data_IF_327806363833
#
_entry.id   IF_327806363833
#
_cell.length_a   1.000
_cell.length_b   1.000
_cell.length_c   1.000
_cell.angle_alpha   90.00
_cell.angle_beta   90.00
_cell.angle_gamma   90.00
#
_symmetry.space_group_name_H-M   'P 1'
#
loop_
_entity.id
_entity.type
_entity.pdbx_description
1 polymer ?
#
# COMPACT_ATOMS: atom_id res chain seq x y z
N UNK A 1 -5.19 26.73 11.97
CA UNK A 1 -4.42 25.59 11.64
C UNK A 1 -5.51 25.12 10.77
N UNK A 2 -5.22 24.40 9.80
CA UNK A 2 -5.96 23.71 8.91
C UNK A 2 -6.10 22.52 8.68
N UNK A 3 -7.50 22.05 9.22
CA UNK A 3 -7.89 20.57 9.67
C UNK A 3 -7.94 19.88 7.98
N UNK A 4 -7.06 19.34 8.02
CA UNK A 4 -7.65 19.02 6.43
C UNK A 4 -7.71 16.97 6.44
N UNK A 5 -9.07 16.76 5.88
CA UNK A 5 -9.62 15.85 6.66
C UNK A 5 -9.77 14.98 5.16
N UNK A 6 -9.38 13.79 5.41
CA UNK A 6 -9.31 12.83 3.48
C UNK A 6 -9.82 11.44 4.21
N UNK A 7 -10.57 11.02 2.77
CA UNK A 7 -11.29 9.74 3.38
C UNK A 7 -10.82 8.86 2.36
N UNK A 8 -10.64 7.65 2.42
CA UNK A 8 -9.72 6.58 1.79
C UNK A 8 -10.95 5.45 1.65
N UNK A 9 -11.34 5.44 0.34
CA UNK A 9 -12.43 4.47 0.15
C UNK A 9 -11.58 3.13 -0.21
N UNK A 10 -12.15 2.02 0.49
CA UNK A 10 -11.83 0.74 0.20
C UNK A 10 -10.60 0.36 1.73
N UNK A 11 -10.83 -0.85 2.16
CA UNK A 11 -9.34 -1.23 3.16
C UNK A 11 -8.95 -2.65 2.84
N UNK A 12 -8.44 -2.56 1.45
CA UNK A 12 -7.41 -3.16 0.46
C UNK A 12 -5.88 -2.80 0.92
N UNK A 13 -4.77 -3.87 0.80
CA UNK A 13 -3.86 -3.24 0.42
C UNK A 13 -3.70 -1.72 0.16
N UNK A 14 -3.88 -1.78 -1.10
CA UNK A 14 -3.87 -0.17 -1.50
C UNK A 14 -4.21 1.05 -1.06
N UNK A 15 -5.52 0.61 -0.28
CA UNK A 15 -5.97 1.94 0.78
C UNK A 15 -5.53 2.06 1.90
N UNK A 16 -5.29 0.72 2.50
CA UNK A 16 -4.25 0.65 3.61
C UNK A 16 -2.77 1.22 3.32
N UNK A 17 -2.07 1.33 2.63
CA UNK A 17 -0.78 1.41 2.33
C UNK A 17 -0.54 2.90 2.25
N UNK A 18 -2.04 3.51 1.28
CA UNK A 18 -2.06 5.13 1.22
C UNK A 18 -2.84 5.69 2.32
N UNK A 19 -3.26 5.42 3.00
CA UNK A 19 -3.94 5.85 4.13
C UNK A 19 -2.38 6.00 5.28
N UNK A 20 -2.17 5.31 5.87
CA UNK A 20 -0.57 4.99 6.47
C UNK A 20 0.48 6.17 6.08
N UNK A 21 0.55 6.25 4.80
CA UNK A 21 1.72 7.04 4.14
C UNK A 21 1.31 8.60 4.15
N UNK A 22 0.21 9.09 4.00
CA UNK A 22 -0.61 10.11 4.40
C UNK A 22 -0.72 10.13 5.79
N UNK A 23 -0.72 9.85 6.95
CA UNK A 23 -0.56 9.89 8.66
C UNK A 23 0.88 10.33 8.73
N UNK A 24 1.85 9.64 7.93
CA UNK A 24 3.12 9.66 7.97
C UNK A 24 3.80 10.29 7.80
N UNK A 25 3.32 11.19 6.52
CA UNK A 25 3.63 12.21 6.20
C UNK A 25 3.18 13.82 6.69
N UNK A 26 2.39 14.12 6.71
CA UNK A 26 1.40 15.54 7.16
C UNK A 26 1.08 15.30 8.47
N UNK A 27 1.71 16.48 9.53
CA UNK A 27 1.31 16.12 11.11
C UNK A 27 0.29 16.81 10.99
N UNK A 28 -0.89 17.10 10.16
CA UNK A 28 -2.21 17.89 10.79
C UNK A 28 -3.76 17.21 9.89
N UNK A 29 -3.02 15.85 9.28
CA UNK A 29 -4.21 15.34 8.62
C UNK A 29 -5.31 14.20 9.56
N UNK A 30 -6.23 14.06 9.15
CA UNK A 30 -7.06 13.34 9.69
C UNK A 30 -7.88 12.41 8.55
N UNK A 31 -7.24 10.77 8.87
CA UNK A 31 -7.58 10.17 7.38
C UNK A 31 -9.32 9.17 8.33
N UNK A 32 -10.19 8.69 7.39
CA UNK A 32 -11.58 8.02 7.68
C UNK A 32 -10.96 6.76 6.57
N UNK A 33 -11.25 5.69 6.60
CA UNK A 33 -11.61 5.07 5.75
C UNK A 33 -12.84 4.40 5.92
N UNK A 34 -13.59 4.44 4.80
CA UNK A 34 -14.88 3.71 4.61
C UNK A 34 -14.75 3.03 3.48
N UNK A 35 -15.04 1.35 4.09
CA UNK A 35 -14.94 0.38 2.86
C UNK A 35 -15.97 -0.91 3.12
N UNK A 36 -16.56 -1.34 2.23
CA UNK A 36 -17.17 -2.83 2.34
C UNK A 36 -16.86 -4.04 2.76
N UNK A 37 -15.60 -4.33 2.47
CA UNK A 37 -15.13 -5.59 3.27
C UNK A 37 -13.29 -4.58 4.13
N UNK A 38 -13.01 -5.40 5.46
CA UNK A 38 -11.82 -5.09 6.09
C UNK A 38 -11.10 -6.16 6.07
N UNK A 39 -9.86 -6.14 6.89
CA UNK A 39 -8.88 -7.00 7.45
C UNK A 39 -9.34 -8.12 7.71
N UNK A 40 -9.39 -9.02 7.60
CA UNK A 40 -10.05 -10.19 8.27
C UNK A 40 -11.68 -10.66 7.89
N UNK A 41 -11.97 -10.09 6.34
CA UNK A 41 -13.52 -10.21 6.10
C UNK A 41 -12.86 -11.56 4.79
N UNK A 42 -13.54 -12.34 4.62
CA UNK A 42 -13.46 -12.84 3.17
C UNK A 42 -14.64 -12.97 2.32
N UNK A 43 -14.40 -12.47 1.45
CA UNK A 43 -15.69 -12.32 0.25
C UNK A 43 -14.79 -12.32 -1.04
N UNK A 44 -15.33 -12.65 -2.42
CA UNK A 44 -15.08 -12.59 -3.60
C UNK A 44 -14.91 -11.33 -4.03
N UNK A 45 -15.71 -10.29 -3.83
CA UNK A 45 -15.41 -8.74 -3.84
C UNK A 45 -14.54 -8.24 -3.08
N UNK A 46 -13.60 -8.74 -2.13
CA UNK A 46 -12.61 -8.11 -1.89
C UNK A 46 -11.08 -8.71 -1.86
N UNK A 47 -10.69 -8.48 -2.80
CA UNK A 47 -8.91 -9.28 -3.31
C UNK A 47 -8.28 -9.35 -2.61
N UNK A 48 -7.91 -8.80 -1.25
CA UNK A 48 -6.54 -8.53 -0.63
C UNK A 48 -6.44 -9.70 -0.13
N UNK A 49 -7.36 -10.30 0.90
CA UNK A 49 -6.88 -11.75 1.51
C UNK A 49 -6.65 -13.14 0.36
N UNK A 50 -7.26 -12.73 -1.00
CA UNK A 50 -6.64 -14.45 -1.59
C UNK A 50 -5.23 -13.90 -2.49
N UNK A 51 -5.03 -12.56 -1.94
CA UNK A 51 -2.96 -12.68 -2.48
C UNK A 51 -2.07 -13.73 -2.18
N UNK A 52 -1.42 -14.27 -2.58
CA UNK A 52 -0.46 -15.15 -1.83
C UNK A 52 0.77 -14.17 -1.30
N UNK A 53 0.85 -12.79 -1.49
CA UNK A 53 1.66 -12.00 -1.46
C UNK A 53 3.40 -11.83 -1.17
N UNK A 54 3.51 -12.81 -2.71
CA UNK A 54 4.94 -12.37 -2.73
C UNK A 54 5.88 -11.54 -4.05
N UNK A 55 6.71 -10.87 -3.52
CA UNK A 55 7.43 -10.09 -4.58
C UNK A 55 7.98 -10.60 -5.51
N UNK A 56 7.47 -10.68 -7.15
CA UNK A 56 7.76 -11.04 -8.01
C UNK A 56 7.66 -10.02 -8.98
N UNK A 57 8.22 -9.47 -9.96
CA UNK A 57 8.48 -9.36 -11.19
C UNK A 57 7.35 -9.22 -11.90
N UNK A 58 6.19 -9.50 -12.77
CA UNK A 58 5.69 -9.68 -14.20
C UNK A 58 6.39 -9.64 -15.62
N UNK A 59 6.97 -8.60 -15.08
CA UNK A 59 7.82 -8.39 -16.44
C UNK A 59 8.73 -10.08 -17.16
N UNK A 60 9.18 -9.72 -18.49
CA UNK A 60 9.50 -10.87 -18.94
C UNK A 60 11.06 -11.83 -18.55
N UNK A 61 11.84 -12.85 -18.47
CA UNK A 61 12.81 -12.78 -18.33
C UNK A 61 13.73 -12.21 -19.16
N UNK A 62 13.68 -11.76 -20.30
CA UNK A 62 14.50 -11.23 -20.99
C UNK A 62 14.36 -9.42 -21.22
N UNK A 63 13.40 -8.75 -20.02
CA UNK A 63 12.92 -7.63 -19.82
C UNK A 63 13.75 -7.29 -18.44
N UNK A 64 14.92 -7.69 -18.47
CA UNK A 64 15.71 -7.20 -17.08
C UNK A 64 16.04 -5.92 -16.65
N UNK A 65 15.54 -5.07 -17.57
CA UNK A 65 15.34 -3.17 -16.71
C UNK A 65 14.00 -3.19 -16.04
N UNK A 66 13.15 -3.93 -16.77
CA UNK A 66 11.80 -4.16 -16.22
C UNK A 66 11.69 -4.82 -14.86
N UNK A 67 12.05 -6.18 -14.79
CA UNK A 67 12.45 -6.44 -13.48
C UNK A 67 13.17 -5.59 -12.43
N UNK A 68 14.27 -4.67 -12.80
CA UNK A 68 14.69 -4.15 -11.44
C UNK A 68 13.74 -2.66 -11.27
N UNK A 69 13.63 -1.82 -11.99
CA UNK A 69 12.52 -0.93 -11.51
C UNK A 69 11.76 -1.40 -10.27
N UNK A 70 11.40 -1.96 -10.38
CA UNK A 70 9.83 -2.68 -9.16
C UNK A 70 10.58 -3.11 -7.70
N UNK A 71 12.49 -3.58 -8.18
CA UNK A 71 13.25 -3.42 -6.84
C UNK A 71 14.06 -2.80 -6.27
N UNK A 72 13.77 -1.75 -7.28
CA UNK A 72 14.76 -0.56 -6.82
C UNK A 72 13.58 0.66 -5.70
N UNK A 73 12.23 0.47 -6.32
CA UNK A 73 11.14 0.95 -5.92
C UNK A 73 11.18 -0.02 -4.49
N UNK A 74 10.66 -1.05 -4.33
CA UNK A 74 9.88 -1.77 -3.30
C UNK A 74 10.95 -1.60 -1.89
N UNK A 75 12.65 -2.05 -2.81
CA UNK A 75 13.88 -2.11 -1.94
C UNK A 75 13.71 -0.72 -0.92
N UNK A 76 13.73 0.38 -1.79
CA UNK A 76 13.57 1.28 -1.41
C UNK A 76 12.83 1.56 0.04
N UNK A 77 11.30 1.25 -0.28
CA UNK A 77 10.47 1.38 0.88
C UNK A 77 10.68 0.33 1.63
N UNK A 78 11.35 -0.56 1.91
CA UNK A 78 11.15 -1.58 2.51
C UNK A 78 12.38 -1.38 3.32
N UNK A 79 13.54 -0.81 2.86
CA UNK A 79 14.73 -0.38 3.78
C UNK A 79 14.25 0.90 5.02
N UNK A 80 13.77 1.92 4.02
CA UNK A 80 12.98 3.27 4.70
C UNK A 80 12.22 2.59 6.21
N UNK A 81 11.35 1.37 5.19
CA UNK A 81 10.89 1.58 6.70
C UNK A 81 11.07 0.34 8.03
N UNK A 82 11.73 -0.67 7.67
CA UNK A 82 12.94 -1.17 8.43
C UNK A 82 14.31 -0.22 9.80
N UNK A 83 14.69 0.85 8.69
CA UNK A 83 16.09 1.71 9.54
C UNK A 83 15.01 2.56 10.28
N UNK A 84 13.80 3.06 9.99
CA UNK A 84 13.21 4.51 10.84
C UNK A 84 12.05 4.15 11.81
N UNK A 85 12.00 2.54 12.31
CA UNK A 85 11.16 1.91 13.40
C UNK A 85 12.21 1.79 14.85
#
# INVERSE_FOLDING_TARGET
MLNKRIVVLGAGVSGLTTATLLLQQEKAIKVHIVAKHFPGDLSGEYTSPWAGAHWRSHAAKDEIREQEKPINIFGKLLIHHILES
#
